data_IF_633758339682
#
_entry.id   IF_633758339682
#
_cell.length_a   1.000
_cell.length_b   1.000
_cell.length_c   1.000
_cell.angle_alpha   90.00
_cell.angle_beta   90.00
_cell.angle_gamma   90.00
#
_symmetry.space_group_name_H-M   'P 1'
#
loop_
_entity.id
_entity.type
_entity.pdbx_description
1 polymer ?
#
# COMPACT_ATOMS: atom_id res chain seq x y z
N UNK A 1 -6.78 -39.66 -36.24
CA UNK A 1 -5.61 -37.93 -35.85
C UNK A 1 -5.72 -37.33 -34.49
N UNK A 2 -4.95 -37.51 -33.18
CA UNK A 2 -5.38 -37.24 -32.62
C UNK A 2 -5.26 -35.96 -32.49
N UNK A 3 -6.04 -35.08 -32.41
CA UNK A 3 -5.88 -33.63 -32.06
C UNK A 3 -4.84 -33.25 -31.27
N UNK A 4 -3.69 -33.06 -31.56
CA UNK A 4 -2.98 -32.70 -30.35
C UNK A 4 -3.37 -31.45 -29.32
N UNK A 5 -3.52 -31.48 -28.74
CA UNK A 5 -3.64 -30.59 -27.36
C UNK A 5 -2.85 -29.85 -27.46
N UNK A 6 -3.39 -28.33 -28.25
CA UNK A 6 -3.00 -27.19 -28.26
C UNK A 6 -2.07 -26.41 -26.78
N UNK A 7 -1.15 -26.31 -26.63
CA UNK A 7 -0.69 -25.32 -24.97
C UNK A 7 -0.76 -24.64 -25.07
N UNK A 8 -1.07 -24.38 -23.63
CA UNK A 8 -1.75 -23.09 -23.23
C UNK A 8 -0.74 -21.90 -23.39
N UNK A 9 -1.66 -20.43 -24.18
CA UNK A 9 -0.30 -19.51 -24.03
C UNK A 9 -0.13 -18.92 -22.58
N UNK A 10 0.85 -18.17 -22.36
CA UNK A 10 1.23 -17.47 -21.00
C UNK A 10 0.80 -16.33 -21.07
N UNK A 11 -0.30 -15.43 -21.61
CA UNK A 11 -1.62 -14.07 -21.61
C UNK A 11 -1.34 -13.41 -20.34
N UNK A 12 -1.27 -14.35 -19.30
CA UNK A 12 -1.53 -14.00 -17.98
C UNK A 12 -0.65 -13.74 -17.25
N UNK A 13 0.73 -13.94 -17.64
CA UNK A 13 2.11 -13.54 -17.28
C UNK A 13 2.44 -12.46 -18.01
N UNK A 14 2.11 -12.09 -19.02
CA UNK A 14 2.18 -10.84 -19.62
C UNK A 14 1.21 -9.77 -18.79
N UNK A 15 0.25 -9.81 -18.56
CA UNK A 15 -1.16 -9.35 -17.75
C UNK A 15 -0.04 -8.89 -16.45
N UNK A 16 0.18 -9.94 -15.97
CA UNK A 16 1.29 -9.99 -14.31
C UNK A 16 1.87 -9.35 -14.56
N UNK A 17 3.33 -9.14 -15.67
CA UNK A 17 4.21 -8.12 -15.78
C UNK A 17 3.64 -6.71 -15.67
N UNK A 18 2.02 -6.43 -16.61
CA UNK A 18 2.01 -5.28 -16.65
C UNK A 18 1.54 -4.42 -15.39
N UNK A 19 1.11 -5.54 -14.59
CA UNK A 19 0.28 -5.26 -13.05
C UNK A 19 1.68 -4.44 -12.15
N UNK A 20 3.23 -5.36 -12.27
CA UNK A 20 3.87 -5.49 -11.62
C UNK A 20 4.57 -4.22 -11.58
N UNK A 21 4.46 -3.62 -13.45
CA UNK A 21 4.94 -2.26 -14.26
C UNK A 21 4.52 -1.26 -13.62
N UNK A 22 2.99 -1.26 -13.51
CA UNK A 22 2.33 0.19 -13.00
C UNK A 22 1.93 -0.22 -11.57
N UNK A 23 2.71 -1.09 -11.01
CA UNK A 23 2.73 -0.76 -9.41
C UNK A 23 4.20 -0.22 -8.73
N UNK A 24 5.14 -0.52 -9.76
CA UNK A 24 6.49 0.13 -10.05
C UNK A 24 6.02 1.51 -10.32
N UNK A 25 5.64 1.63 -10.76
CA UNK A 25 5.01 3.23 -10.89
C UNK A 25 4.62 4.05 -9.90
N UNK A 26 3.47 3.45 -9.91
CA UNK A 26 2.86 4.06 -8.71
C UNK A 26 3.69 4.13 -7.72
N UNK A 27 4.64 3.31 -7.09
CA UNK A 27 5.16 3.48 -5.56
C UNK A 27 6.26 4.32 -6.02
N UNK A 28 6.79 4.21 -7.20
CA UNK A 28 7.71 5.33 -7.39
C UNK A 28 7.39 6.79 -7.70
N UNK A 29 5.68 6.95 -7.96
CA UNK A 29 5.39 8.78 -8.39
C UNK A 29 5.28 9.22 -6.96
N UNK A 30 5.07 7.78 -6.05
CA UNK A 30 4.68 8.39 -4.74
C UNK A 30 5.88 8.60 -3.84
N UNK A 31 7.01 8.36 -3.96
CA UNK A 31 8.31 8.23 -3.97
C UNK A 31 8.78 9.88 -4.05
N UNK A 32 8.51 10.19 -5.14
CA UNK A 32 9.01 11.51 -5.83
C UNK A 32 9.54 12.64 -4.92
N UNK A 33 8.28 12.69 -4.07
CA UNK A 33 8.29 14.31 -3.10
C UNK A 33 9.43 13.71 -2.27
N UNK A 34 9.73 12.65 -2.02
CA UNK A 34 10.05 12.63 -0.40
C UNK A 34 12.03 12.54 -1.18
N UNK A 35 12.38 11.83 -1.92
CA UNK A 35 13.55 12.56 -2.85
C UNK A 35 13.88 14.33 -3.17
N UNK A 36 12.84 14.57 -3.86
CA UNK A 36 12.86 16.10 -3.86
C UNK A 36 13.11 17.23 -2.83
N UNK A 37 12.26 16.63 -1.62
CA UNK A 37 12.44 17.61 -0.43
C UNK A 37 13.21 18.24 0.49
N UNK A 38 14.24 17.77 0.35
CA UNK A 38 15.27 18.82 1.00
C UNK A 38 15.29 20.04 -0.38
N UNK A 39 15.26 19.47 -1.48
CA UNK A 39 15.61 20.94 -2.75
C UNK A 39 14.81 21.60 -2.40
N UNK A 40 12.87 21.41 -1.97
CA UNK A 40 12.09 21.71 -2.39
C UNK A 40 11.73 23.00 -1.22
N UNK A 41 12.26 22.47 0.00
CA UNK A 41 12.29 23.38 1.21
C UNK A 41 13.81 24.57 0.84
N UNK A 42 14.47 23.90 0.65
CA UNK A 42 15.65 24.99 -0.23
C UNK A 42 15.18 26.44 -0.98
N UNK A 43 14.46 25.74 -2.10
CA UNK A 43 14.10 26.54 -3.10
C UNK A 43 12.72 27.19 -2.77
N UNK A 44 11.79 26.37 -2.49
CA UNK A 44 10.48 27.31 -1.69
C UNK A 44 10.11 28.10 -0.66
N UNK A 45 11.42 27.12 0.11
CA UNK A 45 11.76 28.03 1.78
C UNK A 45 10.55 27.92 2.40
N UNK A 46 9.99 26.83 2.13
CA UNK A 46 9.57 26.15 3.84
C UNK A 46 9.62 25.53 4.38
N UNK A 47 9.05 25.62 5.73
CA UNK A 47 9.86 24.79 6.90
C UNK A 47 9.20 23.02 7.21
N UNK A 48 10.11 22.54 8.31
CA UNK A 48 9.69 21.13 8.28
C UNK A 48 7.97 20.89 8.63
N UNK A 49 7.21 22.00 8.72
CA UNK A 49 5.71 21.67 9.18
C UNK A 49 5.10 21.32 8.09
N UNK A 50 5.39 22.47 7.46
CA UNK A 50 4.87 22.28 5.77
C UNK A 50 5.09 21.56 5.17
N UNK A 51 6.23 21.32 5.07
CA UNK A 51 6.84 19.66 4.09
C UNK A 51 6.21 18.28 4.95
N UNK A 52 6.11 18.33 6.08
CA UNK A 52 5.14 17.16 6.75
C UNK A 52 4.03 17.28 5.91
N UNK A 53 2.90 18.36 6.38
CA UNK A 53 1.64 18.45 5.61
C UNK A 53 1.84 18.04 4.18
N UNK A 54 2.60 18.70 3.49
CA UNK A 54 2.84 18.09 1.96
C UNK A 54 3.15 16.50 1.75
N UNK A 55 4.05 16.09 2.53
CA UNK A 55 4.27 14.79 2.57
C UNK A 55 3.02 13.95 2.44
N UNK A 56 1.99 14.42 3.48
CA UNK A 56 0.68 13.93 4.21
C UNK A 56 -0.57 13.57 3.01
N UNK A 57 -0.04 14.95 1.89
CA UNK A 57 -1.66 15.12 1.13
C UNK A 57 -2.46 14.04 0.79
N UNK A 58 -0.81 13.21 -0.30
CA UNK A 58 -1.50 12.02 -0.74
C UNK A 58 -2.07 10.96 -0.40
N UNK A 59 -2.10 10.87 1.62
CA UNK A 59 -2.61 9.85 2.21
C UNK A 59 -3.70 10.20 2.41
N UNK A 60 -4.19 11.66 2.75
CA UNK A 60 -5.94 11.91 2.91
C UNK A 60 -6.92 11.51 1.71
N UNK A 61 -6.20 11.63 0.61
CA UNK A 61 -6.75 11.76 -0.56
C UNK A 61 -7.28 10.26 -0.75
N UNK A 62 -5.91 9.40 -0.55
CA UNK A 62 -5.78 8.09 -0.64
C UNK A 62 -6.63 7.11 0.12
N UNK A 63 -6.61 7.26 1.58
CA UNK A 63 -7.59 6.91 2.15
C UNK A 63 -9.14 7.04 1.56
N UNK A 64 -9.45 8.37 1.28
CA UNK A 64 -10.89 9.23 1.18
C UNK A 64 -11.18 8.05 -0.41
N UNK A 65 -10.31 8.15 -1.27
CA UNK A 65 -10.60 7.49 -2.36
C UNK A 65 -10.89 6.01 -2.36
N UNK A 66 -10.64 5.37 -1.53
CA UNK A 66 -10.95 3.79 -1.50
C UNK A 66 -12.22 3.45 -1.78
N UNK A 67 -12.93 4.12 -1.14
CA UNK A 67 -14.85 3.29 -1.42
C UNK A 67 -15.02 3.98 -2.48
N UNK A 68 -15.08 5.07 -3.32
CA UNK A 68 -15.16 5.45 -4.31
C UNK A 68 -14.39 5.02 -5.39
N UNK A 69 -13.39 4.71 -4.88
CA UNK A 69 -12.64 3.87 -6.34
C UNK A 69 -12.74 2.34 -6.48
N UNK A 70 -13.18 1.78 -5.27
CA UNK A 70 -13.69 0.62 -5.97
C UNK A 70 -15.15 0.49 -6.54
N UNK A 71 -15.75 1.81 -6.42
CA UNK A 71 -17.36 1.91 -7.00
C UNK A 71 -17.06 1.61 -8.67
N UNK A 72 -16.20 2.71 -8.55
CA UNK A 72 -16.02 2.99 -10.00
C UNK A 72 -15.12 1.71 -10.64
N UNK A 73 -14.56 0.53 -9.98
CA UNK A 73 -14.18 -0.42 -10.69
C UNK A 73 -15.15 -1.17 -10.93
N UNK A 74 -16.03 -1.04 -9.86
CA UNK A 74 -17.06 -2.46 -10.19
C UNK A 74 -18.52 -1.66 -11.13
N UNK A 75 -18.24 -0.28 -11.53
CA UNK A 75 -19.04 0.04 -12.50
C UNK A 75 -19.28 -0.03 -13.47
N UNK A 76 -17.58 0.58 -13.98
CA UNK A 76 -16.63 0.70 -15.37
C UNK A 76 -15.41 -0.33 -15.83
N UNK A 77 -15.44 -1.24 -15.22
CA UNK A 77 -14.84 -2.15 -15.34
C UNK A 77 -13.37 -1.76 -15.16
N UNK A 78 -12.10 -2.65 -14.58
CA UNK A 78 -10.92 -2.52 -14.28
C UNK A 78 -10.16 -1.89 -15.43
N UNK A 79 -10.07 -2.35 -16.15
CA UNK A 79 -9.12 -1.70 -17.57
C UNK A 79 -9.49 -0.31 -17.79
N UNK A 80 -10.72 0.23 -17.89
CA UNK A 80 -10.72 1.61 -18.22
C UNK A 80 -10.39 2.61 -16.84
N UNK A 81 -11.34 2.45 -15.70
CA UNK A 81 -10.89 2.89 -14.98
C UNK A 81 -9.41 3.12 -14.24
N UNK A 82 -8.82 1.98 -14.48
CA UNK A 82 -7.42 1.88 -14.21
C UNK A 82 -6.59 2.71 -15.32
N UNK A 83 -6.34 2.63 -16.63
CA UNK A 83 -6.15 3.46 -17.27
C UNK A 83 -6.51 4.85 -17.07
N UNK A 84 -8.04 5.46 -17.42
CA UNK A 84 -7.57 6.63 -16.54
C UNK A 84 -6.98 7.02 -14.93
N UNK A 85 -7.07 6.36 -14.02
CA UNK A 85 -5.99 6.32 -13.28
C UNK A 85 -4.41 6.33 -13.43
N UNK A 86 -3.73 5.82 -13.96
CA UNK A 86 -2.73 6.06 -14.47
C UNK A 86 -2.05 7.30 -15.53
N UNK A 87 -3.11 7.51 -16.20
CA UNK A 87 -3.44 9.22 -16.95
C UNK A 87 -3.04 10.04 -15.97
N UNK A 88 -4.21 10.22 -15.04
CA UNK A 88 -4.24 10.71 -14.38
C UNK A 88 -3.50 11.56 -13.12
N UNK A 89 -3.24 10.33 -12.44
CA UNK A 89 -1.99 10.35 -11.45
C UNK A 89 -0.66 10.71 -11.98
N UNK A 90 -0.72 10.83 -13.46
CA UNK A 90 0.69 10.32 -14.00
C UNK A 90 0.84 12.46 -14.51
N UNK A 91 -0.58 12.56 -15.16
CA UNK A 91 -0.11 14.05 -15.19
C UNK A 91 -0.37 14.71 -14.12
N UNK A 92 -1.08 14.97 -13.09
CA UNK A 92 -1.29 15.39 -11.74
C UNK A 92 0.48 15.33 -11.10
N UNK A 93 1.41 14.28 -11.58
CA UNK A 93 2.55 14.18 -10.98
C UNK A 93 3.66 15.36 -11.92
N UNK A 94 3.39 15.29 -13.45
CA UNK A 94 4.11 15.93 -14.20
C UNK A 94 3.77 17.43 -13.71
N UNK A 95 2.38 18.39 -13.60
CA UNK A 95 1.92 19.18 -12.82
C UNK A 95 2.84 19.78 -11.93
N UNK A 96 3.28 19.23 -10.74
CA UNK A 96 4.50 19.47 -9.43
C UNK A 96 5.32 19.79 -9.95
N UNK A 97 6.00 19.43 -11.32
CA UNK A 97 7.32 20.15 -11.75
C UNK A 97 7.20 21.40 -12.42
N UNK A 98 5.94 22.03 -12.31
CA UNK A 98 5.87 23.62 -12.43
C UNK A 98 5.02 24.26 -11.62
N UNK A 99 4.96 24.13 -10.37
CA UNK A 99 4.98 24.57 -9.06
C UNK A 99 5.64 26.10 -8.52
N UNK A 100 6.72 25.79 -9.02
CA UNK A 100 8.05 26.76 -8.94
C UNK A 100 7.47 28.25 -9.68
N UNK A 101 6.86 28.01 -10.58
CA UNK A 101 6.58 29.14 -11.60
C UNK A 101 5.50 30.23 -10.81
N UNK A 102 4.70 29.54 -9.84
CA UNK A 102 3.28 30.60 -9.45
C UNK A 102 3.74 31.55 -7.81
N UNK A 103 4.97 31.97 -7.86
CA UNK A 103 5.03 32.32 -6.21
C UNK A 103 4.89 31.39 -5.53
N UNK A 104 6.08 31.99 -4.29
CA UNK A 104 6.54 30.84 -2.93
C UNK A 104 5.00 30.45 -2.41
N UNK A 105 4.04 31.19 -2.09
CA UNK A 105 2.99 30.81 -1.16
C UNK A 105 2.07 29.51 -2.01
N UNK A 106 1.68 30.28 -3.55
CA UNK A 106 0.87 29.25 -4.27
C UNK A 106 1.63 28.66 -4.77
N UNK A 107 2.39 28.29 -4.88
CA UNK A 107 3.27 26.80 -4.84
C UNK A 107 3.47 25.95 -3.73
N UNK A 108 3.23 26.23 -2.88
CA UNK A 108 3.07 25.42 -1.65
C UNK A 108 1.78 25.01 -1.62
N UNK A 109 0.80 25.81 -1.92
CA UNK A 109 -0.75 25.58 -1.99
C UNK A 109 -1.06 24.12 -3.57
N UNK A 110 -0.48 24.58 -4.45
CA UNK A 110 -0.50 23.98 -5.20
C UNK A 110 0.35 22.62 -5.21
N UNK A 111 1.16 22.87 -4.82
CA UNK A 111 1.96 21.50 -4.76
C UNK A 111 1.36 20.63 -3.58
N UNK A 112 0.56 20.78 -2.72
CA UNK A 112 -0.15 20.04 -1.68
C UNK A 112 -1.52 19.73 -2.76
N UNK A 113 -2.04 20.27 -3.37
CA UNK A 113 -3.46 20.01 -3.99
C UNK A 113 -3.38 19.04 -5.40
N UNK A 114 -1.76 19.20 -5.37
CA UNK A 114 -1.68 17.96 -6.91
C UNK A 114 -1.26 16.42 -6.25
N UNK A 115 -0.66 16.66 -4.85
CA UNK A 115 -0.10 15.39 -4.04
C UNK A 115 -1.31 14.93 -4.05
N UNK A 116 -2.96 15.69 -3.67
CA UNK A 116 -3.69 15.09 -3.06
C UNK A 116 -4.41 14.47 -4.15
N UNK A 117 -4.55 15.09 -5.56
CA UNK A 117 -4.71 14.94 -6.59
C UNK A 117 -4.90 13.46 -7.05
N UNK A 118 -2.98 13.44 -6.74
CA UNK A 118 -2.37 12.09 -6.75
C UNK A 118 -2.60 10.57 -6.35
N UNK A 119 -2.97 10.93 -4.84
CA UNK A 119 -3.89 10.06 -3.71
C UNK A 119 -4.98 9.36 -4.47
N UNK A 120 -5.33 10.20 -4.76
CA UNK A 120 -7.03 10.05 -4.89
C UNK A 120 -7.16 9.68 -6.38
N UNK A 121 -6.30 9.45 -7.22
CA UNK A 121 -6.13 9.01 -8.83
C UNK A 121 -6.13 7.78 -8.57
N UNK A 122 -4.51 7.29 -7.71
CA UNK A 122 -4.15 6.23 -7.35
C UNK A 122 -5.33 5.35 -6.67
N UNK A 123 -6.21 5.83 -5.62
CA UNK A 123 -6.56 5.10 -5.24
C UNK A 123 -7.15 4.03 -5.64
N UNK A 124 -7.81 3.51 -6.98
CA UNK A 124 -8.31 2.39 -7.44
C UNK A 124 -7.58 1.86 -7.94
N UNK A 125 -5.81 1.79 -7.72
CA UNK A 125 -4.99 0.88 -8.40
C UNK A 125 -4.66 -0.25 -7.85
N UNK A 126 -4.81 -0.54 -6.09
CA UNK A 126 -4.87 -1.90 -5.85
C UNK A 126 -5.87 -2.86 -5.59
N UNK A 127 -7.12 -2.46 -5.68
CA UNK A 127 -8.66 -3.01 -6.06
C UNK A 127 -8.28 -3.40 -7.30
N UNK A 128 -8.10 -2.32 -7.95
CA UNK A 128 -7.85 -2.59 -9.41
C UNK A 128 -6.73 -3.82 -9.82
N UNK A 129 -5.84 -4.24 -9.37
CA UNK A 129 -4.76 -4.96 -9.26
C UNK A 129 -5.50 -6.02 -9.10
N UNK A 130 -6.47 -6.07 -7.70
CA UNK A 130 -6.72 -7.49 -7.08
C UNK A 130 -7.97 -8.12 -7.86
N UNK A 131 -8.66 -6.83 -8.59
CA UNK A 131 -9.56 -7.54 -9.60
C UNK A 131 -9.05 -8.13 -10.55
N UNK A 132 -7.59 -7.82 -11.52
CA UNK A 132 -7.35 -8.14 -12.58
C UNK A 132 -6.58 -9.26 -12.38
N UNK A 133 -6.09 -9.98 -11.23
CA UNK A 133 -5.88 -11.13 -10.72
C UNK A 133 -6.90 -12.10 -10.57
N UNK A 134 -8.15 -11.79 -9.76
CA UNK A 134 -9.10 -12.32 -9.85
C UNK A 134 -9.86 -12.79 -11.01
N UNK A 135 -9.46 -12.29 -12.45
CA UNK A 135 -9.76 -12.48 -13.59
C UNK A 135 -9.28 -13.53 -14.30
N UNK A 136 -7.58 -13.12 -14.34
CA UNK A 136 -6.96 -13.15 -15.07
C UNK A 136 -6.02 -15.29 -14.47
N UNK A 137 -6.47 -15.25 -13.21
CA UNK A 137 -5.52 -15.91 -12.79
C UNK A 137 -6.68 -17.23 -11.64
N UNK A 138 -6.24 -18.30 -12.47
CA UNK A 138 -6.97 -19.48 -11.33
C UNK A 138 -6.59 -19.35 -9.99
N UNK A 139 -7.63 -19.52 -9.36
CA UNK A 139 -7.39 -19.69 -7.72
C UNK A 139 -6.35 -20.45 -7.11
N UNK A 140 -5.57 -21.16 -7.35
CA UNK A 140 -4.63 -21.48 -7.10
C UNK A 140 -2.70 -21.05 -7.13
N UNK A 141 -3.40 -19.99 -8.49
CA UNK A 141 -2.13 -18.91 -8.81
C UNK A 141 -2.42 -17.53 -8.40
N UNK A 142 -3.55 -17.13 -7.65
CA UNK A 142 -3.72 -16.30 -7.15
C UNK A 142 -2.54 -15.44 -5.92
N UNK A 143 -2.15 -16.47 -4.75
CA UNK A 143 -1.55 -15.69 -4.39
C UNK A 143 -0.07 -15.86 -4.88
N UNK A 144 0.55 -16.26 -5.52
CA UNK A 144 1.76 -16.22 -6.35
C UNK A 144 1.82 -14.80 -6.75
N UNK A 145 0.93 -14.43 -8.00
CA UNK A 145 0.31 -13.33 -9.12
C UNK A 145 0.48 -12.18 -7.95
N UNK A 146 -0.37 -12.25 -7.15
CA UNK A 146 -0.17 -11.34 -6.10
C UNK A 146 0.64 -10.68 -5.37
N UNK A 147 1.27 -11.41 -4.64
CA UNK A 147 2.93 -11.51 -4.11
C UNK A 147 3.68 -10.89 -5.43
N UNK A 148 3.65 -11.14 -6.46
CA UNK A 148 4.46 -10.67 -7.01
C UNK A 148 4.16 -9.13 -7.52
N UNK A 149 3.40 -8.44 -7.53
CA UNK A 149 2.82 -6.85 -8.20
C UNK A 149 2.85 -6.35 -6.84
N UNK A 150 3.04 -7.44 -5.66
CA UNK A 150 2.93 -6.59 -4.20
C UNK A 150 4.35 -5.77 -4.44
N UNK A 151 5.42 -6.78 -4.41
CA UNK A 151 7.13 -6.98 -4.32
C UNK A 151 6.93 -5.64 -5.54
N UNK A 152 6.42 -5.08 -6.36
CA UNK A 152 6.92 -3.90 -7.07
C UNK A 152 7.34 -2.88 -6.50
N UNK A 153 6.72 -2.70 -4.75
CA UNK A 153 6.72 -0.93 -4.14
C UNK A 153 8.71 -1.54 -3.96
N UNK A 154 8.97 -2.23 -3.33
CA UNK A 154 10.56 -2.60 -3.10
C UNK A 154 11.08 -2.30 -4.41
N UNK A 155 10.58 -3.29 -5.28
CA UNK A 155 11.73 -2.94 -7.13
C UNK A 155 11.46 -1.26 -7.31
N UNK A 156 10.37 -0.60 -7.34
CA UNK A 156 10.05 0.68 -7.19
C UNK A 156 11.68 1.72 -6.62
N UNK A 157 11.45 1.31 -5.71
CA UNK A 157 12.47 2.30 -4.38
C UNK A 157 14.39 1.68 -4.97
N UNK A 158 14.33 0.90 -5.56
CA UNK A 158 15.48 0.24 -5.57
C UNK A 158 16.37 0.69 -7.03
N UNK A 159 15.15 0.82 -7.53
CA UNK A 159 15.36 1.41 -9.50
C UNK A 159 15.42 2.74 -9.28
N UNK A 160 14.31 2.89 -9.04
CA UNK A 160 14.03 4.84 -8.88
C UNK A 160 14.36 5.68 -8.32
N UNK A 161 14.89 5.60 -7.11
CA UNK A 161 15.70 6.08 -5.48
C UNK A 161 17.18 6.66 -6.47
N UNK A 162 17.83 5.50 -6.87
CA UNK A 162 18.55 6.11 -7.60
C UNK A 162 18.77 7.30 -8.80
N UNK A 163 17.79 6.80 -9.94
CA UNK A 163 17.49 7.78 -10.60
C UNK A 163 16.72 8.95 -10.36
N UNK A 164 16.28 9.13 -9.41
CA UNK A 164 15.69 10.33 -9.37
C UNK A 164 16.18 11.35 -8.54
N UNK A 165 17.12 10.41 -7.45
CA UNK A 165 18.53 11.51 -6.62
C UNK A 165 19.43 12.11 -7.83
N UNK A 166 19.86 11.36 -8.45
CA UNK A 166 20.36 11.94 -9.84
C UNK A 166 19.87 12.56 -10.90
N UNK A 167 18.45 12.86 -11.35
CA UNK A 167 17.83 13.81 -12.16
C UNK A 167 17.99 14.87 -11.00
N UNK A 168 17.47 15.23 -9.67
CA UNK A 168 17.59 16.23 -8.62
C UNK A 168 18.58 16.82 -8.86
N UNK A 169 20.03 16.36 -8.81
CA UNK A 169 21.26 16.51 -8.59
C UNK A 169 21.72 17.21 -10.19
N UNK A 170 21.38 16.76 -10.91
CA UNK A 170 22.33 17.30 -12.18
C UNK A 170 20.93 17.82 -12.94
N UNK A 171 19.76 17.76 -12.99
CA UNK A 171 18.82 18.93 -13.61
C UNK A 171 17.33 19.45 -12.39
N UNK A 172 17.68 19.27 -11.41
CA UNK A 172 16.74 20.04 -10.22
C UNK A 172 15.24 19.13 -10.22
N UNK A 173 14.82 19.60 -8.85
CA UNK A 173 13.52 18.76 -8.10
C UNK A 173 12.18 18.68 -9.10
N UNK A 174 12.17 19.98 -9.99
CA UNK A 174 11.11 20.06 -10.81
C UNK A 174 11.22 18.76 -11.53
N UNK A 175 12.52 18.44 -12.10
CA UNK A 175 13.06 17.30 -13.35
C UNK A 175 12.21 16.10 -13.21
N UNK A 176 12.23 15.82 -11.95
CA UNK A 176 12.13 14.86 -11.27
C UNK A 176 10.44 14.11 -11.43
N UNK A 177 9.77 15.15 -11.16
CA UNK A 177 8.24 15.46 -11.57
C UNK A 177 7.57 15.36 -12.92
N UNK A 178 8.24 15.83 -13.97
CA UNK A 178 8.00 15.83 -14.89
C UNK A 178 8.36 14.54 -15.63
N UNK A 179 9.76 13.86 -15.37
CA UNK A 179 10.28 13.06 -15.59
C UNK A 179 9.40 11.78 -15.59
N UNK A 180 9.35 11.42 -14.28
CA UNK A 180 8.36 10.37 -14.02
C UNK A 180 6.95 10.16 -14.35
N UNK A 181 6.22 11.45 -13.95
CA UNK A 181 5.30 11.41 -14.68
C UNK A 181 4.70 11.11 -16.43
N UNK A 182 5.85 11.72 -16.92
CA UNK A 182 5.86 11.62 -18.58
C UNK A 182 5.96 10.03 -18.31
N UNK A 183 6.64 8.84 -17.93
CA UNK A 183 6.46 7.75 -18.22
C UNK A 183 5.28 7.36 -17.52
N UNK A 184 4.76 7.61 -16.78
CA UNK A 184 3.15 7.34 -16.41
C UNK A 184 2.70 7.27 -17.74
N UNK A 185 2.53 8.59 -18.01
CA UNK A 185 1.67 8.93 -19.33
C UNK A 185 1.39 7.55 -20.61
N UNK A 186 3.09 7.90 -21.07
CA UNK A 186 3.48 6.73 -21.81
C UNK A 186 2.98 5.47 -21.46
N UNK A 187 3.05 4.87 -20.09
CA UNK A 187 2.83 3.48 -19.87
C UNK A 187 1.08 3.10 -20.17
N UNK A 188 0.70 4.69 -19.54
CA UNK A 188 -1.32 4.43 -19.57
C UNK A 188 -1.78 4.04 -21.43
N UNK A 189 -1.02 4.87 -22.81
CA UNK A 189 -1.12 4.12 -23.62
C UNK A 189 -0.58 2.65 -24.18
N UNK A 190 0.64 2.21 -23.21
CA UNK A 190 0.79 1.08 -23.45
C UNK A 190 -0.22 -0.30 -23.03
N UNK A 191 -0.87 0.71 -21.59
CA UNK A 191 -1.72 -0.33 -20.83
C UNK A 191 -3.57 -0.58 -21.43
N UNK A 192 -3.69 0.54 -22.49
CA UNK A 192 -4.68 0.46 -23.00
C UNK A 192 -4.25 -0.57 -24.23
N UNK A 193 -3.42 -0.78 -24.46
CA UNK A 193 -3.05 -1.73 -25.66
C UNK A 193 -3.15 -3.21 -25.68
N UNK A 194 -2.29 -3.26 -24.06
CA UNK A 194 -1.54 -5.07 -23.17
C UNK A 194 -3.05 -5.34 -22.69
N UNK A 195 -3.81 -4.30 -21.96
CA UNK A 195 -4.87 -5.25 -20.91
C UNK A 195 -5.88 -4.80 -21.39
N UNK A 196 -6.18 -6.43 -21.63
CA UNK A 196 -7.84 -6.72 -21.50
C UNK A 196 -8.62 -7.56 -21.11
N UNK A 197 -9.78 -7.72 -21.17
CA UNK A 197 -10.28 -9.11 -20.31
C UNK A 197 -10.04 -10.29 -20.86
N UNK A 198 -9.95 -11.82 -20.20
CA UNK A 198 -9.04 -12.74 -20.73
C UNK A 198 -10.17 -12.86 -21.46
N UNK A 199 -11.45 -12.98 -22.38
CA UNK A 199 -12.08 -13.12 -23.33
C UNK A 199 -11.81 -12.26 -24.46
N UNK A 200 -11.49 -11.23 -24.60
CA UNK A 200 -11.36 -10.18 -25.59
C UNK A 200 -9.86 -10.03 -25.87
N UNK A 201 -8.74 -10.89 -25.43
CA UNK A 201 -7.57 -10.90 -25.49
C UNK A 201 -7.28 -11.11 -26.76
N UNK A 202 -6.54 -10.32 -27.86
CA UNK A 202 -6.48 -10.68 -28.84
C UNK A 202 -5.02 -12.21 -28.62
N UNK A 203 -4.42 -12.09 -27.89
CA UNK A 203 -3.43 -13.21 -28.12
C UNK A 203 -3.31 -14.38 -27.34
N UNK A 204 -4.55 -14.95 -26.47
CA UNK A 204 -4.91 -15.96 -25.61
C UNK A 204 -5.39 -17.09 -26.15
N UNK A 205 -5.17 -18.32 -26.27
CA UNK A 205 -5.66 -19.17 -26.78
C UNK A 205 -6.69 -19.93 -26.31
N UNK A 206 -7.27 -20.65 -26.74
CA UNK A 206 -8.62 -21.63 -26.26
C UNK A 206 -8.21 -22.39 -24.88
N UNK A 207 -7.01 -23.40 -25.22
CA UNK A 207 -6.46 -23.65 -23.90
C UNK A 207 -6.03 -22.77 -22.55
N UNK A 208 -5.63 -22.40 -22.70
CA UNK A 208 -5.20 -20.98 -21.69
C UNK A 208 -6.62 -19.98 -21.15
N UNK A 209 -7.57 -19.98 -21.79
CA UNK A 209 -8.75 -19.58 -21.42
C UNK A 209 -9.63 -20.65 -20.68
N UNK A 210 -9.76 -22.17 -21.29
CA UNK A 210 -9.85 -22.92 -20.07
C UNK A 210 -9.44 -23.21 -18.70
N UNK A 211 -8.25 -23.18 -18.90
CA UNK A 211 -7.31 -23.16 -17.51
C UNK A 211 -7.80 -22.19 -16.47
N UNK A 212 -8.02 -20.78 -17.01
CA UNK A 212 -8.25 -19.84 -16.38
C UNK A 212 -9.62 -20.12 -16.18
N UNK A 213 -10.69 -20.22 -16.97
CA UNK A 213 -12.16 -20.27 -16.92
C UNK A 213 -12.32 -22.07 -15.37
N UNK A 214 -11.48 -22.69 -16.11
CA UNK A 214 -12.19 -24.10 -15.44
C UNK A 214 -11.45 -24.11 -13.92
N UNK A 215 -10.73 -23.57 -13.44
CA UNK A 215 -9.91 -23.24 -12.03
C UNK A 215 -9.89 -22.04 -11.56
N UNK A 216 -11.50 -21.23 -11.17
CA UNK A 216 -11.58 -20.49 -10.85
C UNK A 216 -11.79 -18.98 -10.91
N UNK A 217 -10.88 -18.74 -12.79
CA UNK A 217 -10.91 -17.38 -13.02
C UNK A 217 -11.81 -16.56 -13.24
N UNK A 218 -12.45 -15.76 -12.73
CA UNK A 218 -13.69 -14.86 -12.61
C UNK A 218 -13.41 -14.22 -14.32
N UNK A 219 -13.14 -15.02 -15.28
CA UNK A 219 -13.26 -14.09 -17.09
C UNK A 219 -14.54 -13.50 -17.32
N UNK A 220 -15.51 -13.26 -16.59
CA UNK A 220 -16.29 -12.66 -17.03
C UNK A 220 -16.51 -11.51 -15.99
N UNK A 221 -15.36 -11.15 -15.44
CA UNK A 221 -16.13 -10.21 -14.08
C UNK A 221 -16.54 -8.42 -14.51
N UNK A 222 -15.91 -8.61 -15.79
CA UNK A 222 -16.31 -6.75 -16.42
C UNK A 222 -17.44 -6.69 -17.78
N UNK A 223 -17.83 -8.03 -17.59
CA UNK A 223 -19.14 -8.08 -18.48
C UNK A 223 -19.67 -8.12 -17.89
N UNK A 224 -20.36 -8.23 -16.95
CA UNK A 224 -22.10 -8.32 -16.16
C UNK A 224 -22.22 -6.54 -15.93
N UNK A 225 -21.65 -5.63 -16.21
CA UNK A 225 -22.03 -4.88 -16.04
C UNK A 225 -23.48 -4.31 -16.29
N UNK A 226 -24.20 -4.12 -15.36
CA UNK A 226 -25.44 -3.51 -15.39
C UNK A 226 -26.61 -4.08 -14.87
N UNK A 227 -26.13 -5.62 -15.05
CA UNK A 227 -27.16 -6.59 -14.02
C UNK A 227 -27.04 -6.29 -12.92
N UNK A 228 -27.76 -5.71 -12.10
CA UNK A 228 -27.58 -5.07 -10.63
C UNK A 228 -28.13 -6.04 -9.79
N UNK A 229 -26.80 -7.07 -9.95
CA UNK A 229 -25.96 -7.52 -8.25
C UNK A 229 -26.33 -6.50 -7.31
N UNK A 230 -27.53 -6.06 -6.52
CA UNK A 230 -27.34 -5.09 -5.93
C UNK A 230 -25.96 -5.59 -4.64
N UNK A 231 -25.12 -4.88 -5.07
CA UNK A 231 -24.20 -4.84 -3.54
C UNK A 231 -24.72 -4.38 -2.20
N UNK A 232 -24.67 -5.35 -2.15
CA UNK A 232 -25.46 -5.51 -0.04
C UNK A 232 -24.38 -4.00 -0.01
N UNK A 233 -25.01 -2.96 0.64
CA UNK A 233 -23.99 -2.11 0.67
C UNK A 233 -23.43 -2.29 2.40
N UNK A 234 -22.16 -1.65 2.88
CA UNK A 234 -21.66 -2.56 3.98
C UNK A 234 -22.56 -2.26 5.73
N UNK A 235 -21.85 -3.43 5.59
CA UNK A 235 -23.39 -3.90 6.80
C UNK A 235 -22.60 -3.46 8.35
N UNK A 236 -23.13 -2.41 8.89
CA UNK A 236 -22.52 -0.81 9.83
C UNK A 236 -22.69 -2.03 11.13
N UNK A 237 -23.90 -3.07 11.28
CA UNK A 237 -23.71 -3.65 12.21
C UNK A 237 -22.15 -4.44 12.68
N UNK A 238 -21.82 -5.49 11.50
CA UNK A 238 -20.63 -5.95 11.35
C UNK A 238 -19.41 -5.01 11.47
N UNK A 239 -19.46 -4.43 11.08
CA UNK A 239 -18.12 -3.33 10.87
C UNK A 239 -18.38 -2.79 12.62
N UNK A 240 -18.99 -2.96 13.56
CA UNK A 240 -19.58 -2.24 14.64
C UNK A 240 -18.73 -3.66 15.54
N UNK A 241 -19.34 -4.77 15.55
CA UNK A 241 -18.23 -6.05 16.10
C UNK A 241 -17.04 -5.94 15.70
N UNK A 242 -16.33 -5.70 14.41
CA UNK A 242 -15.27 -5.50 14.22
C UNK A 242 -14.36 -4.43 15.02
N UNK A 243 -15.05 -2.98 15.22
CA UNK A 243 -14.64 -1.92 15.69
C UNK A 243 -14.14 -2.25 17.16
N UNK A 244 -15.13 -2.91 17.66
CA UNK A 244 -15.35 -3.47 19.37
C UNK A 244 -14.57 -4.39 19.87
N UNK A 245 -14.17 -5.68 18.59
CA UNK A 245 -13.50 -6.53 19.07
C UNK A 245 -11.74 -6.51 19.45
N UNK A 246 -11.30 -6.92 20.73
CA UNK A 246 -10.23 -6.18 21.14
C UNK A 246 -8.85 -7.01 20.25
N UNK A 247 -8.98 -8.27 19.10
CA UNK A 247 -7.99 -8.62 19.31
C UNK A 247 -7.96 -7.83 17.37
N UNK A 248 -8.77 -7.69 16.98
CA UNK A 248 -8.84 -6.97 16.00
C UNK A 248 -8.50 -4.72 15.88
N UNK A 249 -8.62 -4.78 17.55
CA UNK A 249 -8.36 -3.39 17.43
C UNK A 249 -6.94 -3.28 17.70
N UNK A 250 -6.35 -4.55 18.30
CA UNK A 250 -4.82 -4.67 18.60
C UNK A 250 -3.94 -5.05 16.64
N UNK A 251 -4.39 -5.34 16.18
CA UNK A 251 -4.15 -5.67 14.73
C UNK A 251 -4.16 -4.41 14.36
N UNK A 252 -5.02 -3.72 14.05
CA UNK A 252 -5.04 -2.36 13.58
C UNK A 252 -4.36 -1.30 14.07
N UNK A 253 -4.17 -1.19 15.19
CA UNK A 253 -3.05 -0.59 15.87
C UNK A 253 -1.47 -0.82 15.60
N UNK A 254 -1.29 -2.15 15.68
CA UNK A 254 -0.21 -2.82 15.07
C UNK A 254 0.29 -2.46 13.91
N UNK A 255 -1.07 -2.30 12.94
CA UNK A 255 -0.37 -2.25 11.09
C UNK A 255 -0.51 -0.97 11.41
N UNK A 256 -1.14 -0.06 12.37
CA UNK A 256 -0.87 1.66 12.49
C UNK A 256 0.22 1.75 12.37
N UNK A 257 1.16 1.26 13.45
CA UNK A 257 2.40 1.71 13.97
C UNK A 257 3.72 1.14 13.31
N UNK A 258 3.23 0.36 12.16
CA UNK A 258 4.30 -0.69 11.48
C UNK A 258 4.50 0.42 10.11
N UNK A 259 3.16 0.87 9.94
CA UNK A 259 3.04 1.30 8.37
C UNK A 259 3.42 3.04 8.67
N UNK A 260 3.54 3.09 10.36
CA UNK A 260 4.64 4.44 10.55
C UNK A 260 5.66 4.46 10.29
N UNK A 261 6.74 3.01 10.27
CA UNK A 261 7.70 3.07 10.17
C UNK A 261 8.06 3.10 8.57
N UNK A 262 7.10 2.77 8.43
CA UNK A 262 7.46 2.54 6.27
C UNK A 262 6.97 3.87 6.06
N UNK A 263 6.09 4.85 6.48
CA UNK A 263 6.07 6.46 5.72
C UNK A 263 7.14 7.10 6.40
N UNK A 264 7.46 7.35 7.44
CA UNK A 264 9.51 7.46 7.69
C UNK A 264 10.26 7.41 6.28
N UNK A 265 10.58 6.01 5.80
CA UNK A 265 11.09 6.11 4.90
C UNK A 265 10.88 6.31 3.77
N UNK A 266 9.56 6.65 3.48
CA UNK A 266 8.56 7.21 2.30
C UNK A 266 8.68 8.28 2.21
N UNK A 267 8.88 9.21 3.41
CA UNK A 267 8.73 10.70 3.02
C UNK A 267 9.96 11.10 3.82
N UNK A 268 10.82 11.02 5.04
CA UNK A 268 11.39 12.15 5.62
C UNK A 268 13.11 11.22 5.57
N UNK A 269 12.75 10.02 5.03
CA UNK A 269 14.09 9.44 5.11
C UNK A 269 15.38 10.18 4.32
N UNK A 270 15.04 10.17 2.93
CA UNK A 270 15.77 10.84 2.15
C UNK A 270 16.51 12.35 2.76
N UNK A 271 15.46 13.30 2.69
CA UNK A 271 15.84 14.37 3.85
C UNK A 271 16.45 14.54 4.95
N UNK A 272 15.93 12.71 5.16
CA UNK A 272 17.20 12.90 6.88
C UNK A 272 18.23 12.82 6.76
N UNK A 273 19.21 11.75 5.41
CA UNK A 273 20.20 11.43 5.07
C UNK A 273 20.94 13.10 4.84
N UNK A 274 19.98 13.52 4.05
CA UNK A 274 20.57 14.83 3.18
C UNK A 274 20.70 15.84 4.24
N UNK A 275 19.82 16.37 5.14
CA UNK A 275 19.82 17.37 6.28
C UNK A 275 20.98 16.79 7.51
N UNK A 276 20.30 15.70 8.50
CA UNK A 276 20.92 15.70 8.99
C UNK A 276 22.37 15.04 9.29
N UNK A 277 22.78 14.48 7.52
CA UNK A 277 23.75 13.33 7.79
C UNK A 277 24.72 14.01 7.21
N UNK A 278 24.50 14.77 5.99
CA UNK A 278 25.00 15.89 5.37
C UNK A 278 25.24 15.47 4.01
N UNK A 279 24.88 14.53 3.40
CA UNK A 279 24.83 13.21 2.32
C UNK A 279 24.05 14.64 0.70
N UNK A 280 25.28 14.36 -0.20
CA UNK A 280 24.74 14.60 -1.51
C UNK A 280 23.11 14.14 -1.75
N UNK A 281 22.53 15.05 -2.42
CA UNK A 281 21.34 14.41 -3.40
C UNK A 281 21.50 13.27 -3.62
N UNK A 282 22.18 13.02 -4.55
CA UNK A 282 22.66 12.13 -5.61
C UNK A 282 23.15 10.78 -4.82
N UNK A 283 24.03 10.99 -3.67
CA UNK A 283 24.19 9.97 -2.58
C UNK A 283 22.96 9.36 -1.62
N UNK A 284 22.27 9.99 -1.49
CA UNK A 284 20.72 10.18 -0.73
C UNK A 284 20.22 8.80 -1.58
N UNK A 285 20.12 9.27 -2.69
CA UNK A 285 19.12 8.63 -3.84
C UNK A 285 19.29 7.10 -4.07
N UNK A 286 21.18 6.83 -4.03
CA UNK A 286 21.53 5.33 -3.77
C UNK A 286 21.53 5.07 -2.53
N UNK A 287 21.60 5.67 -1.56
CA UNK A 287 21.64 4.79 0.06
C UNK A 287 19.82 4.17 0.24
N UNK A 288 18.73 5.71 -0.01
CA UNK A 288 17.58 5.11 0.07
C UNK A 288 17.08 3.89 -0.51
N UNK A 289 17.79 3.15 -1.37
CA UNK A 289 17.49 2.21 -1.85
C UNK A 289 17.81 0.59 -0.87
N UNK A 290 18.63 0.99 -0.35
CA UNK A 290 18.98 -0.26 0.76
C UNK A 290 18.25 -0.64 1.80
N UNK A 291 17.69 0.43 2.39
CA UNK A 291 16.52 -0.55 3.30
C UNK A 291 15.38 -0.82 2.68
N UNK A 292 15.26 -0.85 1.43
CA UNK A 292 14.11 -1.22 0.41
C UNK A 292 14.81 -2.90 0.37
N UNK A 293 15.53 -3.19 -0.12
CA UNK A 293 16.22 -4.20 -0.03
C UNK A 293 15.97 -5.23 1.23
N UNK A 294 16.53 -4.40 1.91
CA UNK A 294 16.43 -5.29 3.12
C UNK A 294 15.14 -5.89 3.75
N UNK A 295 14.51 -4.71 3.21
CA UNK A 295 12.86 -4.99 3.99
C UNK A 295 12.24 -5.77 3.11
N UNK A 296 12.67 -6.20 1.39
CA UNK A 296 11.77 -7.22 0.84
C UNK A 296 12.58 -8.34 1.29
N UNK A 297 13.34 -8.34 1.77
CA UNK A 297 14.57 -9.58 2.26
C UNK A 297 13.55 -10.29 3.58
N UNK A 298 13.27 -9.07 4.75
CA UNK A 298 12.50 -9.12 5.99
C UNK A 298 11.34 -9.79 5.54
N UNK A 299 10.94 -9.23 4.56
CA UNK A 299 9.63 -9.56 4.61
C UNK A 299 8.84 -11.10 3.98
N UNK A 300 10.44 -11.23 2.85
CA UNK A 300 10.21 -12.43 2.83
C UNK A 300 10.43 -14.07 3.63
N UNK A 301 11.60 -13.21 4.50
CA UNK A 301 12.09 -13.95 5.60
C UNK A 301 10.91 -14.33 6.86
N UNK A 302 10.35 -13.46 7.30
CA UNK A 302 8.75 -13.54 8.44
C UNK A 302 7.58 -14.18 7.78
N UNK A 303 7.64 -14.49 6.31
CA UNK A 303 6.50 -15.30 6.06
C UNK A 303 7.29 -16.82 5.94
N UNK A 304 8.84 -17.12 5.43
CA UNK A 304 9.16 -18.35 5.64
C UNK A 304 8.93 -18.81 7.05
N UNK A 305 9.68 -17.81 8.00
CA UNK A 305 9.69 -18.28 9.72
C UNK A 305 8.47 -18.63 10.10
N UNK A 306 7.22 -17.86 9.56
CA UNK A 306 5.92 -18.22 10.26
C UNK A 306 5.55 -19.42 9.67
N UNK A 307 5.35 -20.25 8.58
CA UNK A 307 5.24 -21.49 7.60
C UNK A 307 6.15 -22.33 8.41
N UNK A 308 6.97 -21.96 8.87
CA UNK A 308 8.06 -22.56 9.43
C UNK A 308 7.89 -23.49 10.43
N UNK A 309 7.41 -22.62 11.39
CA UNK A 309 7.10 -22.54 12.94
C UNK A 309 5.80 -23.15 13.09
N UNK A 310 4.66 -22.75 11.93
CA UNK A 310 3.06 -23.66 11.59
C UNK A 310 3.78 -24.96 11.42
N UNK A 311 4.34 -25.82 10.61
CA UNK A 311 4.97 -26.88 9.95
C UNK A 311 5.40 -27.81 11.71
N UNK A 312 6.28 -26.81 12.26
CA UNK A 312 6.55 -27.57 13.44
C UNK A 312 5.58 -28.37 14.27
N UNK A 313 4.64 -27.69 14.26
CA UNK A 313 3.60 -27.52 15.25
C UNK A 313 2.99 -26.84 15.85
N UNK A 314 3.89 -25.86 16.00
CA UNK A 314 3.55 -24.52 17.00
C UNK A 314 2.03 -24.14 16.53
N UNK A 315 1.38 -23.46 17.59
CA UNK A 315 0.02 -22.46 17.60
C UNK A 315 0.13 -21.54 16.24
N UNK A 316 -0.65 -21.48 16.16
CA UNK A 316 -1.18 -20.20 15.22
C UNK A 316 -0.75 -18.85 15.65
N UNK A 317 -1.31 -18.69 17.07
CA UNK A 317 -0.73 -17.59 17.83
C UNK A 317 0.46 -16.88 17.91
N UNK A 318 1.83 -18.23 18.09
CA UNK A 318 2.98 -18.23 18.34
C UNK A 318 3.76 -17.93 16.79
N UNK A 319 2.65 -18.81 15.96
CA UNK A 319 3.94 -18.55 14.41
C UNK A 319 3.65 -17.17 13.72
N UNK A 320 2.48 -16.31 14.00
CA UNK A 320 2.57 -15.24 13.53
C UNK A 320 3.02 -14.04 14.30
N UNK A 321 3.04 -14.33 15.85
CA UNK A 321 3.63 -13.23 16.67
C UNK A 321 5.08 -13.50 16.96
N UNK A 322 5.64 -14.48 16.77
CA UNK A 322 6.58 -14.24 16.80
C UNK A 322 7.96 -13.81 16.18
N UNK A 323 7.43 -14.14 14.74
CA UNK A 323 8.43 -13.37 14.12
C UNK A 323 7.89 -11.43 13.53
N UNK A 324 6.33 -11.38 14.41
CA UNK A 324 6.16 -9.87 14.20
C UNK A 324 7.00 -9.16 15.85
N UNK A 325 7.08 -9.77 16.41
CA UNK A 325 7.66 -9.10 17.94
C UNK A 325 9.32 -8.99 17.79
N UNK A 326 9.77 -9.93 17.50
CA UNK A 326 11.29 -10.14 17.14
C UNK A 326 11.45 -9.10 15.79
N UNK A 327 10.73 -9.09 15.26
CA UNK A 327 10.94 -8.50 14.00
C UNK A 327 10.78 -6.43 14.15
N UNK A 328 10.12 -6.27 15.06
CA UNK A 328 10.07 -4.67 15.32
C UNK A 328 10.76 -4.58 16.66
N UNK A 329 11.03 -5.64 17.13
CA UNK A 329 12.11 -5.26 18.11
C UNK A 329 13.51 -4.66 17.49
N UNK A 330 13.55 -5.80 16.52
CA UNK A 330 15.03 -5.11 15.18
C UNK A 330 14.93 -4.08 15.07
N UNK A 331 13.78 -3.67 14.65
CA UNK A 331 12.40 -2.21 13.98
C UNK A 331 13.42 -1.19 15.15
N UNK A 332 13.32 -1.38 16.37
CA UNK A 332 13.15 -0.48 17.26
C UNK A 332 14.62 -0.01 17.24
N UNK A 333 15.70 -0.66 17.10
CA UNK A 333 17.08 -0.51 17.17
C UNK A 333 17.47 0.67 15.70
N UNK A 334 16.66 1.64 15.19
CA UNK A 334 16.87 2.81 14.80
C UNK A 334 16.93 3.95 15.50
N UNK A 335 16.45 3.92 16.74
CA UNK A 335 17.08 5.06 17.71
C UNK A 335 18.56 5.20 17.98
N UNK A 336 19.34 4.17 17.94
CA UNK A 336 20.80 3.83 17.39
C UNK A 336 21.70 4.71 16.36
N UNK A 337 20.58 4.89 15.59
CA UNK A 337 21.35 6.16 14.72
C UNK A 337 21.65 7.23 15.51
N UNK A 338 20.97 7.84 16.26
CA UNK A 338 20.86 8.76 17.40
C UNK A 338 22.60 9.01 18.18
N UNK A 339 22.79 7.75 17.99
CA UNK A 339 24.29 7.69 18.90
C UNK A 339 25.91 7.09 18.35
N UNK A 340 25.54 7.47 17.27
CA UNK A 340 26.60 6.61 15.94
C UNK A 340 26.75 7.99 15.14
N UNK A 341 28.08 8.50 14.76
CA UNK A 341 28.51 9.18 13.56
C UNK A 341 29.16 8.96 12.32
N UNK A 342 29.41 7.35 12.76
CA UNK A 342 30.18 6.77 11.41
C UNK A 342 28.99 6.47 10.68
N UNK A 343 28.88 7.09 9.18
CA UNK A 343 27.99 6.87 7.85
C UNK A 343 27.54 5.21 7.98
N UNK A 344 28.29 4.66 7.46
CA UNK A 344 27.84 2.94 7.08
C UNK A 344 27.44 2.79 8.37
N UNK A 345 27.48 3.02 9.99
CA UNK A 345 26.78 2.50 10.92
C UNK A 345 25.23 3.12 10.59
N UNK A 346 24.97 4.64 10.28
CA UNK A 346 23.90 5.12 10.46
C UNK A 346 22.81 4.21 9.26
N UNK A 347 23.88 4.28 7.93
CA UNK A 347 23.04 3.16 7.04
C UNK A 347 22.89 1.96 7.64
N UNK A 348 23.87 0.63 7.94
CA UNK A 348 23.48 -0.23 8.71
C UNK A 348 22.12 -0.19 9.35
N UNK A 349 22.12 0.81 10.65
CA UNK A 349 21.01 0.92 11.22
C UNK A 349 19.69 1.13 10.54
N UNK A 350 19.56 1.65 9.78
CA UNK A 350 18.18 2.03 8.89
C UNK A 350 18.01 0.74 7.97
N UNK A 351 19.04 0.40 7.41
CA UNK A 351 18.90 -0.96 6.65
C UNK A 351 18.28 -1.71 7.91
N UNK A 352 18.81 -1.85 9.08
CA UNK A 352 18.19 -3.30 9.80
C UNK A 352 16.71 -3.06 10.73
N UNK A 353 16.66 -1.89 10.87
CA UNK A 353 15.07 -1.10 11.40
C UNK A 353 13.94 -1.81 10.02
N UNK A 354 14.60 -1.31 8.72
CA UNK A 354 13.26 -2.09 7.74
C UNK A 354 13.42 -3.38 7.73
N UNK A 355 14.48 -3.90 7.73
CA UNK A 355 14.96 -5.81 7.72
C UNK A 355 13.35 -6.00 8.63
N UNK A 356 13.44 -5.64 10.02
CA UNK A 356 13.17 -5.89 11.08
C UNK A 356 11.67 -5.52 10.77
N UNK A 357 11.43 -4.92 9.99
CA UNK A 357 10.02 -3.94 9.49
C UNK A 357 9.12 -4.84 8.54
N UNK A 358 10.13 -5.24 8.04
CA UNK A 358 9.94 -6.46 6.80
C UNK A 358 9.37 -7.63 7.35
N UNK A 359 10.39 -8.39 8.47
CA UNK A 359 9.99 -9.49 9.13
C UNK A 359 8.85 -9.77 10.13
N UNK A 360 8.39 -8.22 10.42
CA UNK A 360 7.32 -7.96 11.50
C UNK A 360 6.24 -8.10 10.66
N UNK A 361 5.97 -7.89 9.39
CA UNK A 361 4.79 -7.20 8.14
C UNK A 361 4.26 -8.58 8.00
N UNK A 362 3.45 -8.96 9.12
CA UNK A 362 2.77 -10.66 9.01
C UNK A 362 0.92 -9.88 9.12
N UNK A 363 0.98 -8.52 9.18
CA UNK A 363 -0.60 -8.15 9.13
C UNK A 363 -1.52 -8.66 8.27
N UNK A 364 -1.26 -8.27 7.29
CA UNK A 364 -2.36 -9.57 5.98
C UNK A 364 -2.43 -10.64 6.29
N UNK A 365 -1.55 -11.56 6.83
CA UNK A 365 -1.39 -13.27 7.18
C UNK A 365 -2.70 -13.11 8.61
N UNK A 366 -2.22 -12.01 9.53
CA UNK A 366 -3.47 -12.11 10.36
C UNK A 366 -5.09 -11.65 10.49
N UNK A 367 -4.74 -10.53 9.39
CA UNK A 367 -6.33 -10.54 9.15
C UNK A 367 -6.87 -12.37 7.92
N UNK A 368 -6.26 -12.29 7.69
CA UNK A 368 -7.10 -13.73 6.38
C UNK A 368 -6.84 -14.68 8.05
N UNK A 369 -5.94 -14.86 8.44
CA UNK A 369 -6.66 -15.80 9.91
C UNK A 369 -7.88 -15.74 10.38
N UNK A 370 -7.95 -14.03 11.10
CA UNK A 370 -8.66 -13.55 11.79
C UNK A 370 -9.89 -12.86 11.53
N UNK A 371 -10.09 -12.72 9.94
CA UNK A 371 -11.34 -12.07 9.29
C UNK A 371 -12.72 -12.78 9.29
N UNK A 372 -14.12 -12.46 9.84
CA UNK A 372 -15.03 -13.23 9.56
C UNK A 372 -15.44 -14.00 8.24
N UNK A 373 -15.43 -14.93 7.94
CA UNK A 373 -15.60 -15.33 6.49
C UNK A 373 -16.72 -14.54 5.90
N UNK A 374 -17.94 -13.93 6.50
CA UNK A 374 -18.65 -13.38 5.50
C UNK A 374 -18.82 -12.25 5.06
N UNK A 375 -17.32 -11.22 5.75
CA UNK A 375 -16.83 -10.23 5.03
C UNK A 375 -15.43 -9.76 5.36
N UNK A 376 -14.94 -11.09 4.77
CA UNK A 376 -13.16 -10.79 5.06
C UNK A 376 -13.04 -9.56 3.51
N UNK A 377 -13.24 -9.50 2.89
CA UNK A 377 -13.39 -8.56 2.05
C UNK A 377 -13.41 -7.30 2.77
N UNK A 378 -14.58 -6.54 3.46
CA UNK A 378 -14.87 -5.53 4.24
C UNK A 378 -13.62 -5.33 5.41
N UNK A 379 -13.65 -6.64 6.26
CA UNK A 379 -12.38 -6.63 6.84
C UNK A 379 -10.72 -6.60 6.76
N UNK A 380 -10.41 -6.74 5.56
CA UNK A 380 -9.54 -6.16 5.00
C UNK A 380 -9.12 -4.75 4.47
N UNK A 381 -10.44 -4.34 3.81
CA UNK A 381 -10.55 -2.55 4.10
C UNK A 381 -10.14 -2.49 5.22
N UNK A 382 -11.09 -2.20 6.27
CA UNK A 382 -10.84 -1.71 7.65
C UNK A 382 -9.69 -1.81 7.71
N UNK A 383 -8.71 -3.00 8.02
CA UNK A 383 -7.36 -2.83 8.14
C UNK A 383 -6.35 -2.18 7.17
N UNK A 384 -6.55 -2.27 6.08
CA UNK A 384 -5.78 -1.24 5.17
C UNK A 384 -6.33 0.06 5.66
N UNK A 385 -7.25 0.72 5.52
CA UNK A 385 -7.55 1.89 6.20
C UNK A 385 -7.44 2.49 6.98
N UNK A 386 -6.99 1.50 8.40
CA UNK A 386 -6.40 2.39 9.59
C UNK A 386 -5.06 1.86 9.80
N UNK A 387 -4.76 1.28 8.70
CA UNK A 387 -2.78 1.06 8.46
C UNK A 387 -2.54 2.11 7.86
N UNK A 388 -3.12 2.48 6.69
CA UNK A 388 -2.88 3.84 6.19
C UNK A 388 -3.41 5.02 6.62
N UNK A 389 -3.84 5.40 7.62
CA UNK A 389 -3.99 6.66 8.79
C UNK A 389 -2.45 6.88 8.80
N UNK A 390 -1.43 5.94 9.18
CA UNK A 390 0.00 6.30 9.28
C UNK A 390 0.52 7.54 8.11
N UNK A 391 -0.15 7.30 6.72
CA UNK A 391 -0.10 8.30 5.77
C UNK A 391 0.54 9.87 5.61
N UNK A 392 -0.89 10.19 6.84
CA UNK A 392 -1.31 11.00 7.18
C UNK A 392 -0.24 11.40 8.06
N UNK A 393 -0.40 10.77 9.34
CA UNK A 393 -0.19 11.40 10.88
C UNK A 393 1.38 11.40 11.01
N UNK A 394 1.97 9.78 10.47
CA UNK A 394 3.27 10.29 10.59
C UNK A 394 4.06 11.36 9.83
N UNK A 395 3.83 11.55 8.65
CA UNK A 395 4.64 12.85 8.03
C UNK A 395 4.28 13.96 8.97
N UNK A 396 3.40 14.35 9.07
CA UNK A 396 2.89 15.50 10.00
C UNK A 396 3.52 15.59 11.12
N UNK A 397 3.26 14.49 11.92
CA UNK A 397 4.32 14.21 13.26
C UNK A 397 5.51 14.85 13.52
N UNK A 398 5.91 13.63 12.33
CA UNK A 398 7.37 14.43 12.21
C UNK A 398 8.07 15.76 11.79
N UNK A 399 7.05 16.06 10.73
CA UNK A 399 7.47 17.74 10.72
C UNK A 399 7.51 18.66 11.55
N UNK A 400 6.34 18.76 13.17
CA UNK A 400 6.34 18.89 13.96
C UNK A 400 7.55 19.00 15.00
N UNK A 401 7.97 17.56 15.13
CA UNK A 401 8.96 17.63 16.12
C UNK A 401 10.35 18.23 15.29
N UNK A 402 10.73 18.07 14.25
CA UNK A 402 11.89 18.65 14.03
C UNK A 402 11.50 20.24 13.99
N UNK A 403 10.85 20.90 13.35
CA UNK A 403 10.17 22.35 13.45
C UNK A 403 10.43 22.61 15.23
N UNK A 404 10.38 21.67 16.49
CA UNK A 404 10.01 21.94 17.98
C UNK A 404 11.75 21.72 18.32
N UNK A 405 12.51 20.30 17.64
CA UNK A 405 13.01 20.82 18.30
C UNK A 405 14.54 20.89 17.28
N UNK A 406 14.45 21.08 16.36
CA UNK A 406 15.50 21.77 15.43
C UNK A 406 16.43 20.56 14.69
N UNK A 407 15.77 19.35 15.37
CA UNK A 407 17.12 17.77 14.62
C UNK A 407 16.18 16.62 14.55
N UNK A 408 16.28 16.17 13.84
CA UNK A 408 15.59 14.56 13.56
C UNK A 408 16.17 13.53 14.53
N UNK A 409 16.53 14.03 15.66
CA UNK A 409 16.57 12.77 16.90
C UNK A 409 15.28 11.93 17.42
N UNK A 410 14.44 13.15 17.92
CA UNK A 410 13.37 12.68 18.45
C UNK A 410 12.20 12.21 17.25
N UNK A 411 12.93 12.94 16.40
CA UNK A 411 11.88 11.84 14.87
C UNK A 411 12.29 10.73 15.06
N UNK A 412 13.66 10.43 15.14
CA UNK A 412 13.85 8.92 15.16
C UNK A 412 13.35 7.92 16.20
N UNK A 413 13.12 8.50 17.75
CA UNK A 413 13.08 8.07 18.49
C UNK A 413 11.77 7.94 18.80
N UNK A 414 10.52 8.73 17.96
CA UNK A 414 9.13 8.16 17.45
C UNK A 414 8.59 7.32 16.42
N UNK A 415 10.00 7.27 15.72
CA UNK A 415 9.53 5.75 14.49
C UNK A 415 10.02 4.66 15.22
N UNK A 416 10.43 4.55 16.66
CA UNK A 416 11.15 3.79 17.44
C UNK A 416 9.99 3.42 18.13
N UNK A 417 9.44 4.10 18.78
CA UNK A 417 8.30 4.01 19.73
C UNK A 417 7.25 3.50 19.02
N UNK A 418 7.00 3.84 17.44
CA UNK A 418 6.06 2.74 16.92
C UNK A 418 6.08 1.46 16.66
N UNK A 419 7.77 1.16 16.74
CA UNK A 419 7.68 -0.33 16.44
C UNK A 419 7.61 -1.23 17.78
N UNK A 420 7.39 -0.37 19.16
CA UNK A 420 7.39 -0.59 20.20
C UNK A 420 6.09 -0.64 20.73
N UNK A 421 5.33 0.27 20.02
CA UNK A 421 3.97 0.12 20.39
C UNK A 421 3.25 -1.21 19.76
N UNK A 422 3.46 -1.17 18.48
CA UNK A 422 3.34 -2.16 17.66
C UNK A 422 3.92 -3.49 18.15
N UNK A 423 4.81 -3.71 19.13
CA UNK A 423 5.02 -5.17 19.83
C UNK A 423 4.17 -5.09 21.09
N UNK A 424 3.92 -4.42 22.13
CA UNK A 424 3.26 -4.09 22.60
C UNK A 424 1.74 -4.76 22.80
N UNK A 425 1.29 -4.51 20.70
CA UNK A 425 -0.07 -4.23 20.53
C UNK A 425 -0.19 -5.95 20.50
N UNK A 426 0.97 -6.62 19.82
CA UNK A 426 0.89 -7.64 19.49
C UNK A 426 0.57 -8.59 20.77
N UNK A 427 1.72 -8.52 22.04
CA UNK A 427 1.79 -9.27 22.97
C UNK A 427 0.38 -9.19 24.56
N UNK A 428 0.07 -7.81 24.08
CA UNK A 428 -0.82 -7.58 25.09
C UNK A 428 -2.25 -7.46 24.57
N UNK A 429 -3.06 -6.63 23.24
CA UNK A 429 -4.02 -6.37 23.41
C UNK A 429 -4.49 -7.14 21.72
N UNK A 430 -3.80 -8.02 21.26
CA UNK A 430 -4.03 -8.68 20.10
C UNK A 430 -4.78 -10.11 21.12
N UNK A 431 -4.12 -10.41 21.90
CA UNK A 431 -4.16 -12.04 22.27
C UNK A 431 -4.08 -13.42 21.33
N UNK A 432 -5.01 -14.10 21.53
CA UNK A 432 -5.14 -15.86 20.88
C UNK A 432 -5.73 -15.18 19.48
N UNK A 433 -4.72 -15.63 18.81
CA UNK A 433 -4.89 -15.09 16.96
C UNK A 433 -6.42 -16.20 16.61
N UNK A 434 -7.49 -15.81 16.34
CA UNK A 434 -8.33 -17.01 16.12
C UNK A 434 -9.29 -16.16 15.64
N UNK A 435 -10.34 -16.43 14.20
CA UNK A 435 -11.22 -16.45 13.17
C UNK A 435 -12.00 -15.68 14.24
N UNK A 436 -12.56 -14.48 14.01
CA UNK A 436 -13.46 -13.51 14.53
C UNK A 436 -15.33 -14.30 13.97
N UNK A 437 -16.21 -14.42 14.96
CA UNK A 437 -17.25 -14.78 14.69
C UNK A 437 -18.41 -14.20 15.18
N UNK A 438 -19.03 -13.44 13.92
CA UNK A 438 -19.89 -12.59 14.05
C UNK A 438 -21.07 -12.96 14.57
N UNK A 439 -22.00 -12.32 15.55
CA UNK A 439 -22.85 -12.29 16.28
C UNK A 439 -24.40 -11.92 14.69
N UNK A 440 -24.87 -12.75 14.18
CA UNK A 440 -26.01 -12.19 13.28
C UNK A 440 -27.25 -11.14 14.24
N UNK A 441 -26.99 -9.94 13.54
CA UNK A 441 -28.48 -9.82 14.13
C UNK A 441 -29.24 -10.27 14.25
N UNK A 442 -30.52 -10.16 15.55
CA UNK A 442 -31.92 -10.72 15.53
C UNK A 442 -32.48 -10.50 14.00
N UNK A 443 -33.07 -11.70 13.59
CA UNK A 443 -34.00 -11.64 12.65
C UNK A 443 -35.02 -10.80 13.46
N UNK A 444 -35.57 -10.22 12.98
CA UNK A 444 -37.04 -8.93 12.66
C UNK A 444 -37.60 -10.00 12.03
N UNK A 445 -38.65 -11.13 12.99
CA UNK A 445 -39.62 -12.01 12.53
C UNK A 445 -40.54 -11.39 12.20
N UNK A 446 -41.26 -11.93 11.09
CA UNK A 446 -42.35 -11.19 10.43
C UNK A 446 -43.57 -11.54 11.80
N UNK A 447 -42.91 -10.06 12.97
CA UNK A 447 -44.18 -10.02 13.86
C UNK A 447 -45.27 -9.39 13.59
N UNK A 448 -46.27 -9.87 13.62
CA UNK A 448 -47.23 -9.17 14.01
C UNK A 448 -48.10 -7.96 13.21
N UNK A 449 -48.69 -7.88 12.21
CA UNK A 449 -49.70 -7.51 11.51
C UNK A 449 -51.33 -8.73 11.48
N UNK A 450 -50.70 -9.91 12.27
CA UNK A 450 -52.04 -10.40 11.94
C UNK A 450 -53.13 -10.78 13.48
N UNK A 451 -53.00 -10.16 13.98
CA UNK A 451 -53.65 -10.00 15.11
C UNK A 451 -54.58 -9.20 15.57
N UNK A 452 -54.98 -8.21 14.19
CA UNK A 452 -56.29 -7.44 14.33
C UNK A 452 -57.32 -7.35 13.53
N UNK A 453 -57.44 -8.66 12.60
CA UNK A 453 -58.56 -8.75 11.64
C UNK A 453 -59.55 -9.92 12.10
N UNK A 454 -59.01 -10.68 13.10
CA UNK A 454 -60.36 -11.53 13.91
C UNK A 454 -60.59 -10.63 15.48
N UNK A 455 -61.26 -9.40 15.82
CA UNK A 455 -62.16 -9.58 16.25
C UNK A 455 -63.26 -8.51 16.25
N UNK A 456 -63.76 -8.65 14.88
CA UNK A 456 -65.78 -7.88 14.52
C UNK A 456 -65.88 -8.73 13.24
N UNK A 457 -66.16 -10.26 14.09
CA UNK A 457 -67.56 -10.91 13.48
C UNK A 457 -68.55 -11.49 14.47
#
# INVERSE_FOLDING_TARGET
>A
MXMQATKPTHVRYLILLMLFLVTTINYADRATIAIAGSSLQKDLGIDAVTLGYIFSAFGWAYVAGQIPGGWLLDRFGSKKVYALSIFTWSLFTVLQGYVGEFGMSTAVVALFMLRFLVGLAEAPSFPGNARIVAAWFPTAERGTASAIFNSAQYFATVLFAPLMGWIVYSFGWQHVFIVMGVIGIIFSGIWLKVIHSPRQHPMINDAEFKHIADNGGMVDMDQDKGKGKKVDGPKWDYIRQLLTNRMMLGVYLGQYCINGITYFFLTWFPVYLVQERGMTILKAGFIASLPAICGFIGGVLGGVISDYLLRKGHSLTFARKAPIIAGLLVSSSIVACNYVDIEWMVVGFMALAFFGKGVGALGWAVVSDTSPKQIAGLSGGLFNMFGNIASITTPIVIGYIISSTGSFKWALVFVGCNALVAVFSYLVIVGPIKRVVLKEPPVSGPETHNKLSQAHS
#
